data_IF_676579099553
#
_entry.id   IF_676579099553
#
_cell.length_a   1.000
_cell.length_b   1.000
_cell.length_c   1.000
_cell.angle_alpha   90.00
_cell.angle_beta   90.00
_cell.angle_gamma   90.00
#
_symmetry.space_group_name_H-M   'P 1'
#
loop_
_entity.id
_entity.type
_entity.pdbx_description
1 polymer ?
#
# COMPACT_ATOMS: atom_id res chain seq x y z
N UNK A 1 -12.70 -55.98 -5.47
CA UNK A 1 -12.00 -55.26 -3.47
C UNK A 1 -12.11 -53.65 -4.84
N UNK A 2 -12.86 -52.94 -4.71
CA UNK A 2 -12.58 -51.53 -5.02
C UNK A 2 -12.19 -50.47 -3.75
N UNK A 3 -11.04 -50.35 -4.30
CA UNK A 3 -10.38 -49.32 -3.08
C UNK A 3 -10.97 -47.87 -3.34
N UNK A 4 -11.65 -47.43 -2.09
CA UNK A 4 -12.13 -46.24 -2.08
C UNK A 4 -11.06 -45.34 -1.87
N UNK A 5 -10.91 -43.91 -2.76
CA UNK A 5 -9.88 -42.95 -2.46
C UNK A 5 -10.34 -42.20 -1.36
N UNK A 6 -9.35 -41.95 -0.43
CA UNK A 6 -10.41 -41.05 0.74
C UNK A 6 -10.21 -39.29 0.07
N UNK A 7 -10.90 -39.11 -0.23
CA UNK A 7 -11.10 -37.62 -0.42
C UNK A 7 -10.39 -36.69 0.77
N UNK A 8 -9.25 -36.16 0.53
CA UNK A 8 -9.20 -35.08 1.74
C UNK A 8 -9.70 -34.16 1.89
N UNK A 9 -9.92 -33.64 2.85
CA UNK A 9 -11.02 -32.81 3.48
C UNK A 9 -10.18 -31.53 2.45
N UNK A 10 -10.68 -30.68 1.68
CA UNK A 10 -10.40 -29.32 1.18
C UNK A 10 -10.05 -28.45 2.57
N UNK A 11 -9.11 -28.21 2.77
CA UNK A 11 -8.72 -27.23 3.42
C UNK A 11 -9.49 -26.14 3.25
N UNK A 12 -10.56 -25.41 3.75
CA UNK A 12 -11.16 -23.87 3.69
C UNK A 12 -10.09 -23.18 4.56
N UNK A 13 -9.17 -22.26 3.46
CA UNK A 13 -8.53 -21.39 4.04
C UNK A 13 -8.93 -19.89 4.37
N UNK A 14 -9.03 -20.26 5.61
CA UNK A 14 -9.85 -19.78 6.48
C UNK A 14 -9.55 -18.43 6.32
N UNK A 15 -10.64 -17.13 5.71
CA UNK A 15 -10.56 -15.82 5.48
C UNK A 15 -9.84 -15.02 6.78
N UNK A 16 -8.68 -14.24 6.48
CA UNK A 16 -8.19 -13.61 7.35
C UNK A 16 -8.29 -12.04 7.58
N UNK A 17 -8.75 -11.34 8.73
CA UNK A 17 -9.15 -10.35 9.08
C UNK A 17 -8.00 -9.31 9.28
N UNK A 18 -7.99 -8.39 9.10
CA UNK A 18 -6.85 -7.11 8.81
C UNK A 18 -7.06 -5.67 9.53
N UNK A 19 -6.34 -5.29 9.76
CA UNK A 19 -6.74 -3.92 10.14
C UNK A 19 -5.88 -2.89 10.10
N UNK A 20 -6.49 -1.70 9.89
CA UNK A 20 -5.41 -0.50 9.72
C UNK A 20 -4.76 -0.09 10.91
N UNK A 21 -3.51 -0.34 10.66
CA UNK A 21 -2.58 0.14 12.40
C UNK A 21 -3.07 1.45 13.03
N UNK A 22 -3.50 2.63 11.87
CA UNK A 22 -3.13 3.39 12.84
C UNK A 22 -4.85 4.41 13.37
N UNK A 23 -5.82 2.70 12.50
CA UNK A 23 -7.11 3.39 13.89
C UNK A 23 -7.58 2.32 14.92
N UNK A 24 -6.06 2.17 15.22
CA UNK A 24 -5.99 1.38 16.89
C UNK A 24 -5.64 2.48 17.98
N UNK A 25 -6.02 2.45 18.88
CA UNK A 25 -5.59 3.42 19.90
C UNK A 25 -4.25 3.97 19.92
N UNK A 26 -3.83 5.37 20.15
CA UNK A 26 -2.20 5.25 19.82
C UNK A 26 -1.61 4.99 21.00
N UNK A 27 -0.47 4.69 20.77
CA UNK A 27 0.22 3.99 21.72
C UNK A 27 1.74 3.27 20.60
N UNK A 28 2.96 3.32 20.89
CA UNK A 28 4.05 2.66 20.57
C UNK A 28 3.67 1.30 19.59
N UNK A 29 4.35 0.96 18.18
CA UNK A 29 4.09 0.23 17.45
C UNK A 29 3.78 -1.34 17.90
N UNK A 30 4.75 -1.55 18.94
CA UNK A 30 4.52 -2.80 19.67
C UNK A 30 3.45 -3.05 20.53
N UNK A 31 2.44 -2.05 21.06
CA UNK A 31 1.59 -2.43 22.03
C UNK A 31 0.40 -2.56 21.17
N UNK A 32 0.76 -1.37 19.71
CA UNK A 32 -0.65 -1.52 18.66
C UNK A 32 -0.72 -2.70 18.44
N UNK A 33 0.42 -3.65 18.12
CA UNK A 33 0.35 -4.83 17.20
C UNK A 33 -0.32 -6.19 18.60
N UNK A 34 0.09 -5.89 19.62
CA UNK A 34 -0.60 -6.42 20.70
C UNK A 34 -1.98 -6.68 20.80
N UNK A 35 -2.17 -5.29 20.75
CA UNK A 35 -3.79 -5.32 20.79
C UNK A 35 -4.21 -5.74 19.35
N UNK A 36 -3.90 -5.26 18.16
CA UNK A 36 -4.35 -6.19 16.85
C UNK A 36 -4.53 -7.36 16.98
N UNK A 37 -3.66 -8.13 17.67
CA UNK A 37 -3.76 -9.66 17.84
C UNK A 37 -4.30 -10.22 19.20
N UNK A 38 -4.45 -9.58 20.14
CA UNK A 38 -6.03 -9.58 21.25
C UNK A 38 -7.08 -9.47 20.56
N UNK A 39 -7.19 -8.58 19.29
CA UNK A 39 -8.31 -8.66 18.73
C UNK A 39 -8.84 -9.28 18.01
N UNK A 40 -8.15 -10.39 17.69
CA UNK A 40 -8.27 -11.49 16.72
C UNK A 40 -7.71 -11.05 15.19
N UNK A 41 -7.12 -10.21 14.78
CA UNK A 41 -6.34 -9.84 13.41
C UNK A 41 -5.49 -10.65 13.11
N UNK A 42 -5.45 -10.85 12.00
CA UNK A 42 -3.98 -11.78 11.62
C UNK A 42 -3.44 -11.15 10.68
N UNK A 43 -3.37 -9.63 9.98
CA UNK A 43 -2.85 -8.86 9.27
C UNK A 43 -2.97 -7.53 9.60
N UNK A 44 -2.18 -6.45 9.04
CA UNK A 44 -2.00 -5.01 9.55
C UNK A 44 -2.22 -4.23 8.42
N UNK A 45 -2.39 -3.14 7.70
CA UNK A 45 -2.05 -1.96 7.21
C UNK A 45 -1.17 -1.19 8.03
N UNK A 46 0.09 -1.13 7.40
CA UNK A 46 0.94 -0.31 8.00
C UNK A 46 1.27 1.02 7.10
N UNK A 47 0.70 2.11 7.51
CA UNK A 47 0.97 3.51 7.48
C UNK A 47 2.58 3.99 8.14
N UNK A 48 3.83 3.55 7.94
CA UNK A 48 4.98 4.22 8.94
C UNK A 48 4.69 5.37 9.99
N UNK A 49 4.58 6.70 8.54
CA UNK A 49 4.17 8.04 9.26
C UNK A 49 3.24 8.13 10.11
N UNK A 50 2.34 7.51 9.99
CA UNK A 50 0.81 7.35 10.75
C UNK A 50 0.68 6.38 12.18
N UNK A 51 1.60 5.56 11.87
CA UNK A 51 1.90 4.34 13.12
C UNK A 51 3.21 4.35 14.06
N UNK A 52 3.91 4.94 13.36
CA UNK A 52 5.47 4.57 14.09
C UNK A 52 5.55 6.26 14.42
N UNK A 53 5.65 6.93 16.01
CA UNK A 53 6.12 7.77 16.21
C UNK A 53 7.41 7.80 17.39
N UNK A 54 7.72 6.64 17.50
CA UNK A 54 9.46 6.50 18.07
C UNK A 54 10.74 6.61 17.10
N UNK A 55 10.77 6.62 16.27
CA UNK A 55 11.72 6.93 15.48
C UNK A 55 11.41 7.36 13.57
N UNK A 56 12.48 7.74 12.97
CA UNK A 56 12.15 8.28 11.65
C UNK A 56 11.74 7.35 10.96
N UNK A 57 11.10 7.42 9.78
CA UNK A 57 10.81 6.63 8.76
C UNK A 57 10.89 7.75 7.61
N UNK A 58 11.28 8.33 7.14
CA UNK A 58 12.15 9.28 6.09
C UNK A 58 12.31 8.12 5.11
N UNK A 59 12.85 8.66 4.05
CA UNK A 59 13.69 7.62 3.03
C UNK A 59 14.84 7.13 3.46
N UNK A 60 15.75 7.65 4.32
CA UNK A 60 17.11 7.28 4.46
C UNK A 60 16.99 5.87 5.85
N UNK A 61 15.72 6.16 6.54
CA UNK A 61 15.44 5.22 7.83
C UNK A 61 15.05 3.82 7.08
N UNK A 62 14.54 3.67 6.04
CA UNK A 62 13.93 2.83 5.01
C UNK A 62 15.21 1.91 4.35
N UNK A 63 15.94 0.82 5.52
CA UNK A 63 16.76 0.30 5.43
C UNK A 63 16.52 -1.11 5.36
N UNK A 64 17.70 -2.43 5.04
CA UNK A 64 17.21 -3.45 5.16
C UNK A 64 17.42 -4.09 6.51
N UNK A 65 17.91 -3.15 7.30
CA UNK A 65 17.95 -3.97 9.23
C UNK A 65 16.70 -3.14 9.50
N UNK A 66 16.17 -1.86 9.00
CA UNK A 66 14.83 -1.77 9.90
C UNK A 66 13.46 -2.51 9.06
N UNK A 67 13.81 -2.99 7.67
CA UNK A 67 12.68 -4.23 7.47
C UNK A 67 12.68 -5.38 8.26
N UNK A 68 13.90 -5.94 8.71
CA UNK A 68 14.30 -7.16 9.45
C UNK A 68 13.46 -6.81 10.70
N UNK A 69 14.02 -5.71 11.47
CA UNK A 69 12.80 -5.48 12.79
C UNK A 69 12.06 -5.38 12.77
N UNK A 70 10.92 -4.37 11.93
CA UNK A 70 9.58 -4.42 11.72
C UNK A 70 9.40 -6.73 11.18
N UNK A 71 9.56 -7.00 10.41
CA UNK A 71 9.30 -8.13 10.26
C UNK A 71 9.25 -9.05 11.31
N UNK A 72 10.01 -9.01 12.33
CA UNK A 72 10.64 -9.70 13.71
C UNK A 72 9.82 -9.47 14.38
N UNK A 73 9.09 -8.03 14.87
CA UNK A 73 7.91 -7.35 15.65
C UNK A 73 6.46 -7.98 15.26
N UNK A 74 6.26 -7.93 14.41
CA UNK A 74 4.65 -8.43 13.20
C UNK A 74 5.08 -9.48 13.90
N UNK A 75 5.95 -10.84 13.68
CA UNK A 75 6.15 -11.76 13.57
C UNK A 75 6.02 -12.44 15.28
N UNK A 76 6.51 -11.67 16.00
CA UNK A 76 6.23 -11.98 17.81
C UNK A 76 4.94 -11.72 17.67
N UNK A 77 4.09 -10.85 16.99
CA UNK A 77 2.65 -10.78 17.80
C UNK A 77 1.80 -11.26 16.39
N UNK A 78 2.27 -12.21 15.80
CA UNK A 78 1.52 -13.22 14.54
C UNK A 78 0.82 -12.36 13.84
N UNK A 79 1.03 -10.99 13.62
CA UNK A 79 0.64 -10.82 11.92
C UNK A 79 1.31 -10.24 11.16
N UNK A 80 0.95 -10.26 9.84
CA UNK A 80 1.45 -9.90 9.06
C UNK A 80 0.97 -8.41 8.22
N UNK A 81 2.75 -8.27 7.06
CA UNK A 81 1.77 -6.74 6.81
C UNK A 81 1.41 -6.93 5.84
N UNK A 82 0.21 -6.98 5.34
CA UNK A 82 -0.82 -7.05 4.36
C UNK A 82 -0.59 -6.09 3.41
N UNK A 83 -0.33 -4.44 3.92
CA UNK A 83 -0.44 -3.39 2.77
C UNK A 83 0.73 -2.35 3.60
N UNK A 84 1.48 -2.47 2.55
CA UNK A 84 2.65 -1.24 3.38
C UNK A 84 2.00 0.76 2.48
N UNK A 85 1.18 1.24 3.72
CA UNK A 85 0.59 2.73 3.05
C UNK A 85 2.09 3.71 2.69
N UNK A 86 2.03 3.94 1.37
CA UNK A 86 2.37 5.37 0.88
C UNK A 86 1.29 6.48 0.20
N UNK A 87 1.31 7.38 0.70
CA UNK A 87 0.34 8.28 0.23
C UNK A 87 0.16 9.68 0.02
N UNK A 88 0.95 9.51 -1.53
CA UNK A 88 1.94 11.20 -1.71
C UNK A 88 1.16 11.63 -3.35
N UNK A 89 1.46 12.71 -3.41
CA UNK A 89 0.43 13.28 -4.80
C UNK A 89 1.08 13.13 -5.77
N UNK A 90 1.15 12.37 -6.58
CA UNK A 90 1.76 11.35 -7.96
C UNK A 90 1.08 12.55 -8.93
N UNK A 91 0.32 13.35 -8.80
CA UNK A 91 0.16 14.43 -10.17
C UNK A 91 0.17 15.77 -9.31
N UNK A 92 1.36 15.63 -8.70
CA UNK A 92 1.56 17.33 -8.07
C UNK A 92 2.07 17.74 -9.32
N UNK A 93 1.56 19.44 -9.30
CA UNK A 93 2.55 20.67 -10.65
C UNK A 93 3.40 20.84 -10.57
N UNK A 94 4.01 21.41 -9.40
CA UNK A 94 5.76 21.31 -9.12
C UNK A 94 6.20 20.09 -8.88
N UNK A 95 7.14 20.34 -10.46
CA UNK A 95 8.34 19.00 -10.25
C UNK A 95 9.14 18.59 -9.74
N UNK A 96 9.62 19.50 -8.45
CA UNK A 96 10.60 19.05 -7.60
C UNK A 96 9.95 17.78 -6.48
N UNK A 97 8.40 18.71 -5.91
CA UNK A 97 7.11 17.81 -5.43
C UNK A 97 6.81 16.43 -5.71
N UNK A 98 6.80 16.19 -7.02
CA UNK A 98 6.57 14.91 -7.56
C UNK A 98 7.59 14.23 -7.83
N UNK A 99 9.56 15.11 -8.14
CA UNK A 99 10.24 13.79 -8.30
C UNK A 99 10.62 13.19 -6.78
N UNK A 100 10.33 14.28 -5.93
CA UNK A 100 10.47 13.91 -4.13
C UNK A 100 9.17 12.43 -4.22
N UNK A 101 7.65 12.75 -4.23
CA UNK A 101 6.71 12.01 -4.19
C UNK A 101 7.72 10.92 -4.85
N UNK A 102 7.65 10.68 -6.13
CA UNK A 102 7.99 9.63 -6.46
C UNK A 102 9.17 8.60 -6.40
N UNK A 103 10.37 9.66 -5.82
CA UNK A 103 11.68 8.56 -5.01
C UNK A 103 11.08 8.26 -3.80
N UNK A 104 10.54 8.71 -3.28
CA UNK A 104 9.15 8.08 -1.66
C UNK A 104 9.03 6.80 -2.37
N UNK A 105 8.09 6.76 -3.27
CA UNK A 105 7.70 5.52 -3.80
C UNK A 105 8.06 4.06 -4.06
N UNK A 106 9.23 4.87 -4.45
CA UNK A 106 10.38 4.06 -4.83
C UNK A 106 10.91 3.07 -3.83
N UNK A 107 11.32 3.91 -2.88
CA UNK A 107 11.92 3.69 -1.44
C UNK A 107 10.68 2.77 -0.55
N UNK A 108 9.67 3.00 -0.65
CA UNK A 108 8.41 1.70 -0.08
C UNK A 108 8.43 0.52 -0.49
N UNK A 109 9.05 0.98 -1.83
CA UNK A 109 8.27 -0.28 -2.97
C UNK A 109 9.30 -1.46 -2.55
N UNK A 110 10.87 -0.76 -2.57
CA UNK A 110 11.73 -1.70 -1.96
C UNK A 110 11.76 -1.89 -1.05
N UNK A 111 11.35 -1.19 0.18
CA UNK A 111 11.16 -1.34 1.53
C UNK A 111 10.01 -2.19 1.80
N UNK A 112 8.64 -2.70 0.89
CA UNK A 112 7.71 -3.49 1.14
C UNK A 112 8.58 -5.04 0.87
N UNK A 113 9.32 -5.21 -0.37
CA UNK A 113 10.00 -6.06 -1.02
C UNK A 113 10.94 -6.53 0.00
N UNK A 114 11.73 -6.03 1.26
CA UNK A 114 12.19 -6.63 2.23
C UNK A 114 11.50 -7.03 3.34
N UNK A 115 10.98 -6.21 3.66
CA UNK A 115 9.76 -5.89 4.85
C UNK A 115 8.83 -7.75 4.48
N UNK A 116 8.88 -8.20 2.93
CA UNK A 116 8.00 -9.20 2.79
C UNK A 116 6.11 -8.68 3.02
N UNK A 117 5.97 -7.28 2.56
CA UNK A 117 4.35 -7.13 2.15
C UNK A 117 4.53 -6.86 0.48
N UNK A 118 3.46 -7.61 0.39
CA UNK A 118 3.14 -7.74 -1.39
C UNK A 118 2.62 -6.19 -1.91
N UNK A 119 1.85 -5.55 -1.42
CA UNK A 119 1.78 -4.78 -1.70
C UNK A 119 1.70 -3.13 -1.02
N UNK A 120 2.21 -2.42 -1.77
CA UNK A 120 2.20 -0.94 -1.10
C UNK A 120 0.58 -0.03 -2.02
N UNK A 121 -0.18 0.61 -0.77
CA UNK A 121 -1.31 0.92 -1.13
C UNK A 121 -1.20 2.41 -1.44
N UNK A 122 -1.70 2.93 -2.34
CA UNK A 122 -2.03 4.52 -2.45
C UNK A 122 -3.44 5.20 -3.09
N UNK A 123 -3.38 6.25 -2.84
CA UNK A 123 -4.44 7.22 -3.06
C UNK A 123 -4.00 7.74 -4.58
N UNK A 124 -4.37 8.35 -5.01
CA UNK A 124 -4.84 8.91 -6.56
C UNK A 124 -4.05 10.43 -6.95
N UNK A 125 -3.92 11.18 -5.44
CA UNK A 125 -4.09 12.52 -5.56
C UNK A 125 -5.13 13.73 -5.91
N UNK A 126 -4.21 14.83 -6.17
CA UNK A 126 -4.97 16.30 -7.03
C UNK A 126 -3.95 16.80 -7.72
N UNK A 127 -4.37 17.58 -8.63
CA UNK A 127 -3.70 18.24 -9.65
C UNK A 127 -3.39 19.22 -8.98
N UNK A 128 -3.21 20.31 -7.71
CA UNK A 128 -2.49 21.12 -7.33
C UNK A 128 -1.68 20.97 -6.11
N UNK A 129 -0.85 21.55 -5.55
CA UNK A 129 -0.17 21.38 -4.77
C UNK A 129 -0.32 20.86 -3.08
N UNK A 130 -1.37 21.81 -2.63
CA UNK A 130 -2.15 21.24 -1.37
C UNK A 130 -2.90 20.23 -1.52
N UNK A 131 -2.86 19.01 -2.18
CA UNK A 131 -3.36 17.82 -2.18
C UNK A 131 -4.99 17.88 -1.47
N UNK A 132 -5.85 19.34 -2.56
CA UNK A 132 -7.00 19.57 -2.05
C UNK A 132 -7.56 18.74 -3.10
N UNK A 133 -8.91 18.96 -2.79
CA UNK A 133 -10.50 18.28 -4.08
C UNK A 133 -10.35 19.79 -4.72
N UNK A 134 -10.68 19.46 -6.15
CA UNK A 134 -10.89 20.74 -6.53
C UNK A 134 -11.77 19.81 -7.80
N UNK A 135 -12.73 20.67 -8.43
CA UNK A 135 -13.25 19.91 -9.78
C UNK A 135 -12.76 19.36 -11.06
N UNK A 136 -11.72 19.88 -11.18
CA UNK A 136 -10.78 19.83 -11.91
C UNK A 136 -9.93 18.54 -11.74
N UNK A 137 -9.75 18.21 -10.49
CA UNK A 137 -9.33 16.34 -9.88
C UNK A 137 -9.84 15.34 -10.83
N UNK A 138 -11.44 15.63 -11.08
CA UNK A 138 -11.98 14.31 -12.05
C UNK A 138 -12.21 14.66 -13.45
N UNK A 139 -11.55 15.31 -14.22
CA UNK A 139 -11.20 15.62 -15.34
C UNK A 139 -10.33 14.44 -16.04
N UNK A 140 -10.30 13.95 -16.98
CA UNK A 140 -9.11 13.11 -18.40
C UNK A 140 -7.99 13.34 -18.35
N UNK A 141 -8.05 15.09 -18.21
CA UNK A 141 -6.11 15.52 -18.08
C UNK A 141 -5.65 15.11 -16.80
N UNK A 142 -6.31 15.24 -15.90
CA UNK A 142 -6.02 15.07 -14.44
C UNK A 142 -5.85 13.23 -14.48
N UNK A 143 -6.28 12.79 -14.90
CA UNK A 143 -5.84 10.93 -14.99
C UNK A 143 -4.98 10.79 -15.66
N UNK A 144 -5.11 10.93 -16.89
CA UNK A 144 -3.54 11.25 -17.47
C UNK A 144 -2.30 11.58 -16.90
N UNK A 145 -3.06 12.57 -16.47
CA UNK A 145 -0.90 13.26 -15.87
C UNK A 145 -0.91 11.91 -14.50
N UNK A 146 -1.86 11.30 -13.93
CA UNK A 146 -1.76 10.76 -12.81
C UNK A 146 -1.02 9.60 -13.36
N UNK A 147 -1.94 8.79 -14.30
CA UNK A 147 -1.47 7.61 -15.07
C UNK A 147 0.42 7.66 -15.86
N UNK A 148 0.61 8.94 -16.18
CA UNK A 148 1.70 9.13 -16.80
C UNK A 148 2.83 8.86 -15.69
N UNK A 149 2.08 9.25 -14.83
CA UNK A 149 3.17 9.53 -12.91
C UNK A 149 3.49 8.12 -12.47
N UNK A 150 2.37 7.88 -12.48
CA UNK A 150 2.13 6.14 -11.70
C UNK A 150 2.95 4.95 -12.41
N UNK A 151 3.57 5.19 -13.78
CA UNK A 151 3.85 4.42 -14.88
C UNK A 151 5.24 4.32 -14.35
N UNK A 152 6.33 4.54 -14.37
CA UNK A 152 7.39 4.47 -13.60
C UNK A 152 7.18 3.94 -11.83
N UNK A 153 6.65 4.19 -11.35
CA UNK A 153 6.49 3.66 -9.87
C UNK A 153 5.99 1.88 -10.30
N UNK A 154 5.14 1.46 -10.85
CA UNK A 154 4.50 0.19 -11.08
C UNK A 154 5.70 -0.48 -11.73
N UNK A 155 6.37 0.07 -12.96
CA UNK A 155 7.19 -0.83 -13.71
C UNK A 155 8.37 -0.58 -12.71
N UNK A 156 8.51 -0.19 -11.89
CA UNK A 156 9.47 -0.62 -10.71
C UNK A 156 9.06 -1.62 -9.31
N UNK A 157 7.71 -1.37 -9.81
CA UNK A 157 7.18 -2.41 -8.34
C UNK A 157 7.07 -3.67 -9.16
N UNK A 158 6.68 -4.01 -10.36
CA UNK A 158 6.57 -5.36 -10.79
C UNK A 158 8.04 -5.71 -10.60
N UNK A 159 9.37 -4.99 -10.78
CA UNK A 159 10.81 -5.36 -10.47
C UNK A 159 10.94 -6.04 -9.09
N UNK A 160 10.79 -5.35 -8.19
CA UNK A 160 10.66 -5.92 -6.89
C UNK A 160 9.62 -6.73 -6.27
N UNK A 161 8.52 -7.19 -7.63
CA UNK A 161 7.75 -8.59 -6.81
C UNK A 161 6.46 -7.84 -5.84
N UNK A 162 6.32 -6.63 -6.13
CA UNK A 162 5.73 -5.95 -4.99
C UNK A 162 4.40 -5.47 -6.42
N UNK A 163 2.76 -5.67 -5.50
CA UNK A 163 1.80 -4.83 -6.16
C UNK A 163 1.53 -3.39 -5.70
N UNK A 164 1.54 -2.75 -6.40
CA UNK A 164 0.76 -1.19 -6.22
C UNK A 164 -1.06 -1.46 -6.20
N UNK A 165 -1.34 -1.10 -5.11
CA UNK A 165 -3.11 -0.85 -5.15
C UNK A 165 -3.13 0.51 -5.20
N UNK A 166 -3.88 1.01 -6.04
CA UNK A 166 -5.30 1.88 -5.57
C UNK A 166 -6.27 2.40 -5.30
N UNK A 167 -6.52 3.17 -4.22
CA UNK A 167 -7.33 3.25 -3.71
C UNK A 167 -8.25 4.34 -4.10
N UNK A 168 -9.48 3.85 -4.89
CA UNK A 168 -10.42 5.42 -5.60
C UNK A 168 -10.88 5.94 -3.76
N UNK A 169 -10.78 7.58 -4.04
CA UNK A 169 -10.88 8.42 -3.23
C UNK A 169 -12.03 9.32 -3.68
N UNK A 170 -13.01 9.49 -2.71
CA UNK A 170 -14.37 10.66 -3.81
C UNK A 170 -13.79 11.93 -4.14
N UNK A 171 -12.19 12.30 -3.38
CA UNK A 171 -11.75 13.97 -3.22
C UNK A 171 -10.94 13.72 -4.27
N UNK A 172 -10.37 12.62 -5.09
CA UNK A 172 -9.25 12.51 -5.87
C UNK A 172 -9.48 12.37 -7.13
N UNK A 173 -8.20 12.01 -7.87
CA UNK A 173 -8.53 11.71 -9.43
C UNK A 173 -9.17 10.35 -9.71
N UNK A 174 -8.98 9.25 -9.28
CA UNK A 174 -9.93 8.52 -9.39
C UNK A 174 -10.67 8.23 -8.33
N UNK A 175 -11.90 8.51 -8.55
CA UNK A 175 -12.98 8.28 -7.45
C UNK A 175 -14.23 7.66 -7.83
N UNK A 176 -14.53 6.48 -8.87
CA UNK A 176 -15.05 5.84 -9.24
C UNK A 176 -14.42 4.27 -10.31
N UNK A 177 -15.06 3.54 -10.03
CA UNK A 177 -15.02 2.26 -9.98
C UNK A 177 -14.48 2.53 -11.73
N UNK A 178 -15.07 2.93 -12.45
CA UNK A 178 -15.03 2.96 -14.09
C UNK A 178 -13.39 3.49 -14.19
N UNK A 179 -13.45 5.17 -13.66
CA UNK A 179 -12.21 5.58 -13.87
C UNK A 179 -10.49 4.46 -13.30
N UNK A 180 -11.41 3.51 -12.19
CA UNK A 180 -10.23 3.00 -11.47
C UNK A 180 -9.84 1.73 -12.35
N UNK A 181 -10.96 1.19 -13.48
CA UNK A 181 -10.32 -0.23 -14.38
C UNK A 181 -10.10 0.69 -15.55
N UNK A 182 -10.08 2.23 -15.62
CA UNK A 182 -9.15 2.95 -17.11
C UNK A 182 -7.97 3.14 -16.57
N UNK A 183 -7.58 3.48 -15.57
CA UNK A 183 -6.15 3.34 -14.85
C UNK A 183 -5.56 2.14 -14.62
N UNK A 184 -6.21 0.97 -14.27
CA UNK A 184 -5.37 -0.20 -14.82
C UNK A 184 -5.19 -0.85 -15.95
N UNK A 185 -6.34 -0.28 -17.31
CA UNK A 185 -5.99 -0.41 -18.23
C UNK A 185 -5.07 0.22 -18.96
N UNK A 186 -4.56 1.41 -19.12
CA UNK A 186 -4.08 2.20 -18.92
C UNK A 186 -2.82 2.34 -18.98
N UNK A 187 -2.60 1.83 -17.52
CA UNK A 187 -1.14 1.48 -17.16
C UNK A 187 -0.48 0.41 -18.15
N UNK A 188 -0.81 -0.24 -18.34
CA UNK A 188 -0.64 -1.76 -19.04
C UNK A 188 0.57 -2.70 -18.40
N UNK A 189 -0.02 -2.67 -17.39
CA UNK A 189 0.75 -3.40 -15.69
C UNK A 189 0.36 -3.77 -15.18
N UNK A 190 0.96 -5.48 -15.35
CA UNK A 190 0.48 -7.12 -14.54
C UNK A 190 -0.13 -6.58 -13.06
N UNK A 191 0.91 -5.75 -12.10
CA UNK A 191 0.77 -5.39 -10.76
C UNK A 191 0.17 -4.53 -10.56
N UNK A 192 -0.60 -3.46 -11.17
CA UNK A 192 -1.86 -3.07 -10.76
C UNK A 192 -3.37 -3.66 -9.51
N UNK A 193 -3.48 -3.58 -9.12
CA UNK A 193 -4.56 -3.92 -8.02
C UNK A 193 -5.62 -2.79 -7.70
N UNK A 194 -6.86 -3.39 -7.00
CA UNK A 194 -7.82 -2.39 -6.62
C UNK A 194 -7.98 -2.88 -5.34
N UNK A 195 -8.18 -1.88 -3.93
CA UNK A 195 -8.18 -2.33 -2.58
C UNK A 195 -9.83 -1.84 -2.46
#
# INVERSE_FOLDING_TARGET
>A
MAGQEKESPERMEKMQLGIRLHDIKKAPLEERLAIAHEQGFACGHLALAKVISEYPVDDGALTPGYAMYLKKIFAANQLDVAVLGCYLNLANPNPASLAKNTHRYLAHIRFASLLGAGVVGTETGAVNEEYRFEERNHSEEALKIFINNLRPVVSYAEKMGVIVAIEPVYKHIVCNPSQAEQAHVRSSLTTTHWI
#
